data_IF_434024273185
#
_entry.id   IF_434024273185
#
_cell.length_a   1.000
_cell.length_b   1.000
_cell.length_c   1.000
_cell.angle_alpha   90.00
_cell.angle_beta   90.00
_cell.angle_gamma   90.00
#
_symmetry.space_group_name_H-M   'P 1'
#
loop_
_entity.id
_entity.type
_entity.pdbx_description
1 polymer ?
#
# COMPACT_ATOMS: atom_id res chain seq x y z
N UNK A 1 -9.14 -40.46 21.68
CA UNK A 1 -9.80 -41.34 21.10
C UNK A 1 -9.92 -41.50 19.65
N UNK A 2 -9.40 -42.69 19.09
CA UNK A 2 -8.84 -42.33 17.58
C UNK A 2 -9.48 -42.44 16.51
N UNK A 3 -9.19 -41.34 15.44
CA UNK A 3 -9.06 -41.10 14.50
C UNK A 3 -8.95 -42.74 13.43
N UNK A 4 -9.20 -42.97 12.66
CA UNK A 4 -8.20 -43.90 11.72
C UNK A 4 -7.93 -43.80 10.58
N UNK A 5 -6.57 -43.94 9.78
CA UNK A 5 -6.63 -43.90 8.53
C UNK A 5 -7.41 -44.69 8.23
N UNK A 6 -7.76 -44.33 6.35
CA UNK A 6 -8.19 -44.99 5.53
C UNK A 6 -7.49 -44.84 4.08
N UNK A 7 -6.55 -45.54 3.33
CA UNK A 7 -5.69 -45.31 2.07
C UNK A 7 -6.40 -45.71 1.31
N UNK A 8 -5.65 -45.12 -0.43
CA UNK A 8 -6.16 -46.15 -1.66
C UNK A 8 -7.22 -47.17 -1.98
N UNK A 9 -7.63 -46.68 -2.79
CA UNK A 9 -7.95 -47.75 -4.09
C UNK A 9 -9.12 -47.37 -4.86
N UNK A 10 -8.95 -46.60 -6.12
CA UNK A 10 -8.18 -47.28 -7.39
C UNK A 10 -8.71 -47.73 -8.66
N UNK A 11 -8.77 -47.35 -9.34
CA UNK A 11 -9.58 -47.42 -10.92
C UNK A 11 -9.56 -45.87 -12.18
N UNK A 12 -9.13 -46.31 -12.98
CA UNK A 12 -8.73 -45.64 -14.48
C UNK A 12 -10.17 -45.39 -15.68
N UNK A 13 -10.23 -44.74 -16.21
CA UNK A 13 -9.71 -44.53 -17.37
C UNK A 13 -10.12 -43.43 -18.34
N UNK A 14 -9.53 -42.46 -19.19
CA UNK A 14 -9.79 -42.11 -20.61
C UNK A 14 -11.05 -41.20 -20.74
N UNK A 15 -10.99 -39.91 -21.38
CA UNK A 15 -9.87 -39.05 -22.25
C UNK A 15 -9.97 -37.49 -22.10
N UNK A 16 -8.74 -36.76 -22.97
CA UNK A 16 -7.95 -36.80 -24.10
C UNK A 16 -6.84 -36.11 -23.76
N UNK A 17 -6.10 -35.67 -24.60
CA UNK A 17 -5.04 -34.84 -24.67
C UNK A 17 -4.70 -33.94 -26.29
N UNK A 18 -4.41 -33.14 -26.06
CA UNK A 18 -3.54 -31.94 -26.88
C UNK A 18 -3.46 -30.70 -27.45
N UNK A 19 -2.47 -29.68 -27.28
CA UNK A 19 -1.57 -30.14 -27.52
C UNK A 19 -0.02 -29.60 -26.52
N UNK A 20 1.22 -29.72 -26.84
CA UNK A 20 1.95 -28.92 -26.23
C UNK A 20 2.49 -27.89 -27.60
N UNK A 21 2.91 -26.63 -27.24
CA UNK A 21 2.93 -26.05 -28.42
C UNK A 21 4.99 -25.97 -28.18
N UNK A 22 5.30 -26.48 -29.72
CA UNK A 22 7.18 -26.60 -30.00
C UNK A 22 7.61 -25.24 -29.94
N UNK A 23 8.75 -25.32 -29.56
CA UNK A 23 9.31 -23.47 -29.40
C UNK A 23 9.80 -23.90 -30.76
N UNK A 24 9.55 -23.38 -31.70
CA UNK A 24 10.24 -23.07 -32.91
C UNK A 24 11.72 -22.21 -33.15
N UNK A 25 12.85 -22.55 -33.26
CA UNK A 25 13.95 -22.06 -33.54
C UNK A 25 13.99 -21.30 -35.31
N UNK A 26 14.21 -20.07 -35.13
CA UNK A 26 14.98 -19.76 -36.40
C UNK A 26 16.65 -19.94 -36.43
N UNK A 27 17.10 -19.99 -37.88
CA UNK A 27 18.08 -20.77 -38.18
C UNK A 27 19.71 -19.66 -37.45
N UNK A 28 20.59 -19.85 -37.75
CA UNK A 28 22.16 -18.61 -37.57
C UNK A 28 22.12 -18.10 -38.72
N UNK A 29 22.05 -16.74 -38.45
CA UNK A 29 22.85 -15.43 -39.27
C UNK A 29 24.16 -15.29 -38.39
N UNK A 30 24.90 -15.35 -38.98
CA UNK A 30 26.75 -15.05 -38.65
C UNK A 30 26.91 -13.56 -38.52
N UNK A 31 26.77 -12.87 -37.72
CA UNK A 31 27.41 -11.11 -37.32
C UNK A 31 27.68 -11.01 -36.19
N UNK A 32 29.01 -10.49 -36.06
CA UNK A 32 29.58 -10.51 -34.74
C UNK A 32 30.05 -8.98 -35.03
N UNK A 33 29.47 -8.52 -33.69
CA UNK A 33 30.16 -7.08 -33.18
C UNK A 33 30.69 -7.63 -31.34
N UNK A 34 31.61 -7.68 -31.36
CA UNK A 34 31.81 -7.89 -29.77
C UNK A 34 32.64 -6.62 -29.44
N UNK A 35 31.87 -5.16 -28.73
CA UNK A 35 32.51 -4.68 -28.12
C UNK A 35 31.49 -3.96 -26.94
N UNK A 36 31.36 -4.84 -25.71
CA UNK A 36 32.37 -4.45 -24.80
C UNK A 36 31.91 -3.61 -23.37
N UNK A 37 31.15 -4.53 -22.87
CA UNK A 37 30.45 -4.14 -21.72
C UNK A 37 31.03 -4.34 -20.62
N UNK A 38 31.60 -3.37 -20.09
CA UNK A 38 32.01 -2.88 -18.86
C UNK A 38 31.29 -3.47 -17.66
N UNK A 39 31.58 -4.58 -16.86
CA UNK A 39 31.39 -4.99 -15.39
C UNK A 39 31.41 -3.60 -14.62
N UNK A 40 30.26 -2.96 -14.24
CA UNK A 40 30.90 -2.10 -12.76
C UNK A 40 30.08 -3.03 -11.64
N UNK A 41 30.78 -3.28 -11.19
CA UNK A 41 31.06 -3.89 -9.74
C UNK A 41 30.89 -2.81 -8.78
N UNK A 42 29.96 -2.05 -8.53
CA UNK A 42 29.68 -1.17 -7.32
C UNK A 42 29.54 -2.03 -6.19
N UNK A 43 30.86 -1.98 -5.81
CA UNK A 43 31.25 -2.20 -4.09
C UNK A 43 30.28 -1.30 -3.35
N UNK A 44 28.98 -0.99 -3.04
CA UNK A 44 29.15 -0.20 -1.91
C UNK A 44 28.99 -0.89 -0.69
N UNK A 45 29.74 -0.44 -0.23
CA UNK A 45 30.68 -0.69 1.36
C UNK A 45 29.59 -0.27 2.25
N UNK A 46 29.42 -0.79 3.48
CA UNK A 46 28.65 0.23 4.64
C UNK A 46 28.91 1.57 4.62
N UNK A 47 27.50 2.34 4.39
CA UNK A 47 27.56 3.80 5.05
C UNK A 47 26.66 4.13 5.68
N UNK A 48 26.74 2.87 6.74
CA UNK A 48 25.74 3.53 7.96
C UNK A 48 26.39 3.58 8.92
N UNK A 49 26.55 4.73 10.51
CA UNK A 49 27.56 5.41 10.75
C UNK A 49 28.62 6.43 10.36
N UNK A 50 28.10 7.08 9.81
CA UNK A 50 29.11 8.48 10.30
C UNK A 50 27.71 9.76 9.51
N UNK A 51 27.04 10.29 9.67
CA UNK A 51 26.39 11.71 9.77
C UNK A 51 26.48 12.74 11.17
N UNK A 52 27.70 12.62 11.49
CA UNK A 52 27.37 13.11 13.09
C UNK A 52 29.24 13.92 13.00
N UNK A 53 29.68 14.15 11.52
CA UNK A 53 31.14 14.73 11.74
C UNK A 53 31.18 15.17 10.46
N UNK A 54 30.55 16.12 10.16
CA UNK A 54 31.08 17.86 10.10
C UNK A 54 29.69 18.75 9.68
N UNK A 55 29.76 19.37 10.62
CA UNK A 55 28.82 20.84 10.16
C UNK A 55 29.34 22.07 10.86
N UNK A 56 29.31 22.97 10.30
CA UNK A 56 29.83 24.38 10.86
C UNK A 56 28.92 24.91 11.57
N UNK A 57 29.46 25.17 13.30
CA UNK A 57 28.56 25.07 14.01
C UNK A 57 27.77 26.72 14.18
N UNK A 58 26.24 26.39 14.57
CA UNK A 58 25.19 27.35 14.71
C UNK A 58 24.40 28.02 13.62
N UNK A 59 23.39 27.45 13.55
CA UNK A 59 22.58 27.44 13.02
C UNK A 59 21.40 26.85 14.06
N UNK A 60 20.33 27.74 14.48
CA UNK A 60 19.85 27.30 15.87
C UNK A 60 18.70 26.72 14.70
N UNK A 61 18.37 24.95 15.39
CA UNK A 61 17.26 24.38 14.80
C UNK A 61 15.90 24.80 14.56
N UNK A 62 15.14 25.05 13.87
CA UNK A 62 14.14 26.07 13.24
C UNK A 62 13.40 25.69 14.61
N UNK A 63 12.04 26.35 15.28
CA UNK A 63 10.66 26.09 16.26
C UNK A 63 9.77 25.34 15.58
N UNK A 64 9.23 24.63 15.92
CA UNK A 64 8.67 24.03 15.46
C UNK A 64 7.13 24.60 14.71
N UNK A 65 7.39 25.89 14.86
CA UNK A 65 6.27 26.79 14.53
C UNK A 65 6.77 27.05 12.84
N UNK A 66 8.53 27.22 13.06
CA UNK A 66 8.86 28.07 11.93
C UNK A 66 9.01 26.46 10.60
N UNK A 67 9.03 25.06 11.18
CA UNK A 67 9.20 24.00 10.32
C UNK A 67 7.87 23.86 10.00
N UNK A 68 6.76 24.03 10.56
CA UNK A 68 5.77 23.89 9.98
C UNK A 68 5.22 25.16 9.39
N UNK A 69 5.72 25.83 8.96
CA UNK A 69 5.66 27.51 8.29
C UNK A 69 5.95 26.85 6.69
N UNK A 70 6.84 25.75 6.89
CA UNK A 70 7.67 25.42 5.64
C UNK A 70 7.31 24.01 4.67
N UNK A 71 6.22 23.62 5.40
CA UNK A 71 5.54 22.36 4.77
C UNK A 71 4.55 23.27 3.65
N UNK A 72 4.47 22.33 2.15
CA UNK A 72 3.79 22.80 1.21
C UNK A 72 2.22 22.97 1.75
N UNK A 73 1.93 21.76 2.84
CA UNK A 73 0.20 20.91 3.36
C UNK A 73 0.16 22.00 4.93
N UNK A 74 0.48 23.26 5.26
CA UNK A 74 0.59 24.32 6.43
C UNK A 74 -0.52 24.44 6.03
N UNK A 75 -1.44 24.78 5.24
CA UNK A 75 -2.96 25.44 5.15
C UNK A 75 -3.96 24.57 5.24
N UNK A 76 -3.54 23.12 4.13
CA UNK A 76 -4.32 22.19 4.08
C UNK A 76 -5.05 21.91 5.87
N UNK A 77 -6.19 22.11 6.29
CA UNK A 77 -7.26 21.72 7.24
C UNK A 77 -8.51 21.82 6.87
N UNK A 78 -8.50 21.57 5.89
CA UNK A 78 -10.02 21.19 5.40
C UNK A 78 -10.76 19.87 5.32
N UNK A 79 -11.86 19.44 5.07
CA UNK A 79 -12.60 18.15 4.81
C UNK A 79 -11.81 17.01 4.02
N UNK A 80 -11.56 16.08 4.05
CA UNK A 80 -10.79 14.77 3.82
C UNK A 80 -11.86 14.73 2.46
N UNK A 81 -10.75 14.81 0.98
CA UNK A 81 -11.34 14.46 0.31
C UNK A 81 -10.65 13.66 -0.99
N UNK A 82 -10.98 13.47 -2.14
CA UNK A 82 -10.34 12.82 -3.13
C UNK A 82 -9.25 13.48 -3.39
N UNK A 83 -8.28 12.82 -3.49
CA UNK A 83 -6.94 13.50 -3.67
C UNK A 83 -6.77 13.65 -5.65
N UNK A 84 -7.41 14.66 -6.06
CA UNK A 84 -7.57 14.64 -7.90
C UNK A 84 -5.92 15.21 -8.64
N UNK A 85 -5.30 15.88 -7.44
CA UNK A 85 -3.70 16.45 -8.45
C UNK A 85 -2.39 16.28 -6.87
N UNK A 86 -1.79 15.31 -6.93
CA UNK A 86 -0.41 16.07 -6.39
C UNK A 86 0.90 15.86 -6.99
N UNK A 87 1.57 17.29 -7.02
CA UNK A 87 2.74 17.08 -8.11
C UNK A 87 3.99 15.65 -7.62
N UNK A 88 4.02 15.29 -6.79
CA UNK A 88 4.76 14.41 -5.85
C UNK A 88 4.47 13.24 -6.18
N UNK A 89 3.53 12.71 -6.71
CA UNK A 89 3.30 11.54 -7.49
C UNK A 89 4.22 11.25 -8.48
N UNK A 90 4.60 12.36 -9.05
CA UNK A 90 5.41 11.96 -10.04
C UNK A 90 6.81 11.77 -9.78
N UNK A 91 7.18 11.76 -8.56
CA UNK A 91 8.24 11.93 -7.99
C UNK A 91 8.64 10.21 -7.08
N UNK A 92 7.23 9.79 -6.78
CA UNK A 92 7.05 8.71 -5.99
C UNK A 92 7.18 7.30 -7.01
N UNK A 93 6.35 7.32 -8.12
CA UNK A 93 6.53 6.54 -9.11
C UNK A 93 6.95 5.24 -9.20
N UNK A 94 8.60 6.28 -9.91
CA UNK A 94 9.70 5.32 -10.11
C UNK A 94 10.46 4.85 -8.28
N UNK A 95 9.72 5.39 -7.34
CA UNK A 95 10.66 4.79 -6.04
C UNK A 95 9.52 3.54 -5.62
N UNK A 96 7.92 3.97 -5.63
CA UNK A 96 7.17 2.57 -5.68
C UNK A 96 7.39 1.74 -6.04
N UNK A 97 7.44 1.88 -7.57
CA UNK A 97 8.21 0.44 -8.76
C UNK A 97 9.22 -0.21 -8.58
N UNK A 98 9.90 0.46 -8.38
CA UNK A 98 11.73 0.11 -7.96
C UNK A 98 11.89 -0.55 -6.71
N UNK A 99 10.82 -0.54 -5.33
CA UNK A 99 10.43 -1.50 -4.43
C UNK A 99 10.04 -3.16 -4.79
N UNK A 100 8.60 -2.43 -5.69
CA UNK A 100 7.91 -3.61 -6.11
C UNK A 100 8.56 -4.57 -6.49
N UNK A 101 9.53 -4.22 -8.01
CA UNK A 101 10.90 -4.91 -8.27
C UNK A 101 11.83 -5.40 -7.91
N UNK A 102 12.36 -4.65 -6.75
CA UNK A 102 13.29 -5.65 -5.82
C UNK A 102 11.83 -6.84 -4.92
N UNK A 103 11.01 -6.51 -4.72
CA UNK A 103 10.11 -7.44 -3.63
C UNK A 103 10.01 -8.73 -4.55
N UNK A 104 9.04 -8.01 -5.92
CA UNK A 104 9.26 -9.25 -6.67
C UNK A 104 10.47 -10.61 -6.78
N UNK A 105 11.49 -9.95 -7.81
CA UNK A 105 12.57 -10.57 -7.86
C UNK A 105 12.84 -11.52 -6.74
N UNK A 106 12.52 -11.69 -5.61
CA UNK A 106 12.97 -12.44 -4.22
C UNK A 106 11.38 -13.16 -3.87
N UNK A 107 10.27 -12.96 -4.32
CA UNK A 107 9.38 -13.87 -3.76
C UNK A 107 8.92 -13.04 -2.55
N UNK A 108 8.88 -11.98 -2.26
CA UNK A 108 8.65 -11.75 -0.82
C UNK A 108 7.41 -11.53 -0.82
N UNK A 109 6.44 -11.53 -1.52
CA UNK A 109 4.85 -11.67 -1.05
C UNK A 109 4.48 -13.01 -0.88
N UNK A 110 5.40 -14.59 -1.21
CA UNK A 110 5.11 -15.62 -1.16
C UNK A 110 5.65 -15.91 0.48
N UNK A 111 6.44 -15.53 0.31
CA UNK A 111 7.10 -15.78 2.08
C UNK A 111 6.09 -15.91 3.49
N UNK A 112 6.48 -16.89 4.26
CA UNK A 112 6.34 -17.55 5.45
C UNK A 112 6.36 -16.53 6.78
N UNK A 113 5.76 -15.09 6.94
CA UNK A 113 6.20 -14.03 7.73
C UNK A 113 5.75 -14.76 9.37
N UNK A 114 5.73 -16.21 9.09
CA UNK A 114 5.14 -16.34 10.82
C UNK A 114 6.82 -16.95 11.44
N UNK A 115 7.37 -17.16 10.41
CA UNK A 115 9.15 -17.96 10.99
C UNK A 115 9.98 -16.81 11.17
N UNK A 116 10.81 -17.14 12.71
CA UNK A 116 11.11 -16.02 13.33
C UNK A 116 12.70 -16.17 12.90
N UNK A 117 13.41 -14.66 13.30
CA UNK A 117 14.57 -14.54 12.62
C UNK A 117 15.82 -15.72 13.29
N UNK A 118 15.36 -16.58 14.14
CA UNK A 118 16.06 -17.43 14.25
C UNK A 118 16.08 -19.01 13.67
N UNK A 119 14.98 -18.82 13.31
CA UNK A 119 14.35 -20.41 12.23
C UNK A 119 14.84 -19.76 10.74
N UNK A 120 15.23 -18.70 10.17
CA UNK A 120 15.38 -18.77 9.17
C UNK A 120 16.60 -19.28 8.37
N UNK A 121 15.96 -19.64 7.20
CA UNK A 121 17.33 -20.30 6.41
C UNK A 121 18.26 -19.20 5.57
N UNK A 122 19.19 -19.28 5.05
CA UNK A 122 20.09 -18.96 4.42
C UNK A 122 19.21 -18.04 3.61
N UNK A 123 18.43 -18.48 2.43
CA UNK A 123 17.48 -17.86 1.50
C UNK A 123 16.53 -16.75 2.35
N UNK A 124 16.00 -17.11 3.05
CA UNK A 124 15.23 -16.12 3.74
C UNK A 124 15.71 -15.12 4.26
N UNK A 125 16.88 -15.16 5.41
CA UNK A 125 17.76 -14.19 5.40
C UNK A 125 18.27 -13.23 4.70
N UNK A 126 18.70 -13.70 2.94
CA UNK A 126 19.02 -13.16 2.28
C UNK A 126 17.54 -12.20 1.85
N UNK A 127 16.51 -12.78 1.75
CA UNK A 127 15.58 -11.78 0.85
C UNK A 127 14.84 -10.90 2.43
N UNK A 128 14.80 -11.01 3.30
CA UNK A 128 14.72 -10.12 4.21
C UNK A 128 15.88 -9.03 4.20
N UNK A 129 17.20 -9.07 4.23
CA UNK A 129 18.11 -8.73 3.93
C UNK A 129 18.11 -7.82 2.53
N UNK A 130 17.78 -8.16 1.74
CA UNK A 130 17.96 -7.62 0.31
C UNK A 130 16.56 -6.54 0.16
N UNK A 131 15.05 -6.88 1.04
CA UNK A 131 14.03 -5.94 0.71
C UNK A 131 14.05 -4.97 1.79
N UNK A 132 14.99 -4.89 2.79
CA UNK A 132 15.42 -4.13 4.23
C UNK A 132 15.88 -3.11 3.39
N UNK A 133 17.57 -3.43 2.55
CA UNK A 133 18.03 -2.26 2.02
C UNK A 133 17.04 -1.68 1.10
N UNK A 134 16.59 -2.22 0.27
CA UNK A 134 15.64 -1.16 -1.02
C UNK A 134 14.34 -0.56 -0.31
N UNK A 135 13.97 -0.87 1.00
CA UNK A 135 12.89 -0.35 2.18
C UNK A 135 13.28 1.06 2.70
N UNK A 136 14.84 0.79 2.89
CA UNK A 136 16.06 1.60 3.82
C UNK A 136 15.90 2.50 2.86
N UNK A 137 16.29 2.41 0.99
CA UNK A 137 16.51 3.28 0.31
C UNK A 137 15.36 4.25 0.00
N UNK A 138 14.08 3.63 0.26
CA UNK A 138 12.35 4.13 0.07
C UNK A 138 12.39 5.30 0.99
N UNK A 139 12.72 4.74 2.06
CA UNK A 139 12.50 5.72 2.97
C UNK A 139 13.32 6.85 3.16
N UNK A 140 14.75 6.95 2.62
CA UNK A 140 15.80 7.84 2.34
C UNK A 140 14.79 8.90 1.39
N UNK A 141 14.48 8.24 0.42
CA UNK A 141 14.06 9.45 -0.62
C UNK A 141 12.46 9.94 -0.42
N UNK A 142 11.04 9.13 0.02
CA UNK A 142 10.40 9.60 0.76
C UNK A 142 10.43 10.83 1.65
N UNK A 143 11.65 10.86 2.26
CA UNK A 143 11.57 11.69 3.46
C UNK A 143 11.40 13.06 2.86
N UNK A 144 11.69 13.34 1.15
CA UNK A 144 12.33 14.39 0.98
C UNK A 144 10.93 14.76 0.27
N UNK A 145 9.70 13.94 0.14
CA UNK A 145 8.18 14.07 -0.71
C UNK A 145 7.61 14.99 0.57
N UNK A 146 7.68 14.30 1.85
CA UNK A 146 7.11 14.95 2.95
C UNK A 146 7.18 16.70 3.32
N UNK A 147 8.45 17.55 3.15
CA UNK A 147 7.84 19.10 3.06
C UNK A 147 7.46 19.43 1.65
N UNK A 148 7.31 18.61 0.93
CA UNK A 148 6.82 18.89 -0.99
C UNK A 148 5.55 19.12 -0.84
N UNK A 149 4.30 17.75 0.04
CA UNK A 149 3.07 17.25 -0.37
C UNK A 149 2.12 18.27 0.04
N UNK A 150 1.58 18.93 -0.81
CA UNK A 150 0.28 19.80 -0.71
C UNK A 150 -0.88 19.67 0.08
N UNK A 151 -1.04 17.91 -0.08
CA UNK A 151 -2.20 17.37 0.78
C UNK A 151 -1.71 16.78 2.17
N UNK A 152 -2.28 17.38 3.35
CA UNK A 152 -1.88 16.66 4.40
C UNK A 152 -1.98 15.32 4.77
N UNK A 153 -3.03 14.84 4.18
CA UNK A 153 -3.33 12.47 4.35
C UNK A 153 -2.37 12.22 3.11
N UNK A 154 -1.87 12.82 2.68
CA UNK A 154 -1.29 12.49 1.63
C UNK A 154 0.66 12.57 1.96
N UNK A 155 1.13 13.51 2.59
CA UNK A 155 2.19 14.26 3.46
C UNK A 155 1.83 12.81 4.54
N UNK A 156 1.46 12.97 5.22
CA UNK A 156 0.95 11.79 6.46
C UNK A 156 1.22 10.39 6.00
N UNK A 157 0.46 10.02 4.66
CA UNK A 157 1.07 8.59 4.34
C UNK A 157 2.31 8.20 3.76
N UNK A 158 3.50 9.10 3.32
CA UNK A 158 4.73 9.44 3.20
C UNK A 158 5.49 9.43 4.67
N UNK A 159 4.87 10.10 5.35
CA UNK A 159 5.63 10.39 7.06
C UNK A 159 5.86 8.54 7.63
N UNK A 160 4.06 7.99 7.78
CA UNK A 160 3.89 6.58 7.55
C UNK A 160 4.57 5.83 7.10
N UNK A 161 4.89 5.93 5.73
CA UNK A 161 6.20 4.91 5.23
C UNK A 161 7.11 4.68 5.52
N UNK A 162 7.77 6.29 5.92
CA UNK A 162 9.30 6.44 6.53
C UNK A 162 9.31 5.68 7.49
N UNK A 163 8.28 5.73 8.19
CA UNK A 163 8.20 5.57 9.60
C UNK A 163 8.18 3.98 10.03
N UNK A 164 7.12 3.38 9.31
CA UNK A 164 6.96 2.11 9.60
C UNK A 164 8.20 1.12 9.05
N UNK A 165 8.79 1.67 7.45
CA UNK A 165 10.02 1.00 7.16
C UNK A 165 11.38 0.89 8.19
N UNK A 166 11.47 2.30 9.12
CA UNK A 166 12.35 2.20 10.06
C UNK A 166 11.91 1.05 11.43
N UNK A 167 10.93 1.53 11.62
CA UNK A 167 10.35 0.41 12.49
C UNK A 167 10.75 -1.71 12.49
N UNK A 168 9.89 -1.70 10.77
CA UNK A 168 10.21 -2.76 10.22
C UNK A 168 11.51 -3.22 10.25
N UNK A 169 12.75 -2.29 9.67
CA UNK A 169 14.20 -2.88 9.28
C UNK A 169 14.88 -2.69 10.63
N UNK A 170 14.43 -1.92 11.69
CA UNK A 170 14.84 -2.44 13.06
C UNK A 170 14.66 -3.28 13.89
N UNK A 171 13.48 -3.98 13.40
CA UNK A 171 13.25 -5.23 13.44
C UNK A 171 13.88 -6.85 13.65
N UNK A 172 13.92 -6.21 11.80
CA UNK A 172 14.43 -7.68 11.25
C UNK A 172 15.45 -8.50 11.54
N UNK A 173 16.80 -8.34 12.80
CA UNK A 173 17.49 -8.31 13.44
C UNK A 173 17.25 -9.83 14.76
N UNK A 174 16.05 -9.39 15.16
CA UNK A 174 15.61 -10.05 16.10
C UNK A 174 13.80 -10.65 15.72
N UNK A 175 13.87 -10.28 14.75
CA UNK A 175 12.24 -10.86 14.18
C UNK A 175 11.28 -11.31 14.63
N UNK A 176 10.22 -11.05 14.79
CA UNK A 176 9.36 -12.33 15.84
C UNK A 176 8.26 -12.51 14.25
N UNK A 177 7.10 -12.97 15.04
CA UNK A 177 6.18 -13.53 13.92
C UNK A 177 5.06 -12.47 14.06
N UNK A 178 4.77 -11.72 14.65
CA UNK A 178 4.31 -10.41 15.11
C UNK A 178 4.51 -9.24 14.77
N UNK A 179 5.97 -9.21 13.75
CA UNK A 179 6.26 -8.44 12.94
C UNK A 179 6.14 -7.87 11.75
N UNK A 180 4.98 -8.94 11.42
CA UNK A 180 4.43 -9.58 10.20
C UNK A 180 3.78 -8.36 9.78
N UNK A 181 2.79 -7.85 10.92
CA UNK A 181 2.16 -6.35 10.98
C UNK A 181 2.73 -5.22 10.48
N UNK A 182 4.22 -4.85 10.84
CA UNK A 182 4.74 -4.13 10.44
C UNK A 182 4.90 -3.86 9.16
N UNK A 183 5.40 -5.14 8.55
CA UNK A 183 5.65 -5.48 6.92
C UNK A 183 4.90 -5.75 6.54
N UNK A 184 3.34 -6.21 6.54
CA UNK A 184 2.30 -5.54 5.84
C UNK A 184 2.02 -4.11 5.98
N UNK A 185 1.96 -3.40 6.93
CA UNK A 185 1.18 -1.91 7.18
C UNK A 185 2.18 -0.88 6.23
N UNK A 186 3.70 -1.63 6.28
CA UNK A 186 4.60 -0.83 4.71
C UNK A 186 4.35 -1.41 3.55
N UNK A 187 3.96 -2.38 3.66
CA UNK A 187 3.43 -2.57 2.47
C UNK A 187 1.74 -2.17 1.69
N UNK A 188 0.69 -1.92 2.63
CA UNK A 188 -0.19 -1.19 2.36
C UNK A 188 -0.16 0.26 2.53
N UNK A 189 0.77 1.04 3.04
CA UNK A 189 0.89 2.41 2.94
C UNK A 189 1.30 2.30 1.60
N UNK A 190 2.73 2.03 1.08
CA UNK A 190 3.72 2.08 -0.69
C UNK A 190 1.95 1.79 -1.46
N UNK A 191 1.22 0.97 -0.74
CA UNK A 191 0.10 0.38 -2.73
C UNK A 191 -0.95 1.40 -1.95
N UNK A 192 -1.20 1.99 -1.13
CA UNK A 192 -2.26 3.34 -0.97
C UNK A 192 -1.81 4.64 -1.46
N UNK A 193 -0.53 4.80 -1.04
CA UNK A 193 0.24 5.86 -1.85
C UNK A 193 0.74 5.71 -3.54
N UNK A 194 0.46 4.41 -3.70
CA UNK A 194 1.03 4.32 -5.35
C UNK A 194 -0.94 4.34 -6.20
N UNK A 195 -1.57 3.85 -5.23
CA UNK A 195 -2.87 4.09 -6.02
C UNK A 195 -3.82 5.34 -5.91
N UNK A 196 -3.34 6.26 -4.84
CA UNK A 196 -3.54 7.59 -4.54
C UNK A 196 -2.98 8.65 -6.06
N UNK A 197 -2.08 8.14 -6.15
CA UNK A 197 -0.85 8.17 -7.02
C UNK A 197 -2.26 8.03 -8.91
N UNK A 198 -1.70 6.58 -8.94
CA UNK A 198 -2.49 6.12 -10.19
C UNK A 198 -4.18 7.04 -10.58
N UNK A 199 -4.47 7.46 -9.62
CA UNK A 199 -5.99 7.61 -9.43
C UNK A 199 -6.05 9.61 -9.83
N UNK A 200 -4.40 9.73 -9.51
CA UNK A 200 -4.30 11.35 -9.21
C UNK A 200 -4.11 11.61 -11.04
N UNK A 201 -3.13 10.56 -11.65
CA UNK A 201 -2.52 10.72 -12.61
C UNK A 201 -3.40 10.38 -14.08
N UNK A 202 -4.14 9.54 -13.93
CA UNK A 202 -4.92 9.04 -14.79
C UNK A 202 -5.98 10.07 -15.21
N UNK A 203 -6.39 10.78 -14.26
CA UNK A 203 -7.53 11.89 -13.81
C UNK A 203 -8.91 11.51 -13.37
N UNK A 204 -8.88 9.64 -13.75
CA UNK A 204 -10.13 8.97 -12.92
C UNK A 204 -10.43 9.62 -11.33
N UNK A 205 -9.51 10.26 -10.47
CA UNK A 205 -10.09 10.82 -9.43
C UNK A 205 -10.50 12.16 -9.45
N UNK A 206 -9.95 13.10 -10.78
CA UNK A 206 -10.53 14.12 -11.28
C UNK A 206 -11.90 14.32 -11.65
N UNK A 207 -12.08 13.23 -12.86
CA UNK A 207 -13.62 13.01 -12.96
C UNK A 207 -14.02 12.76 -12.45
N UNK A 208 -13.84 11.75 -11.16
CA UNK A 208 -15.00 11.10 -9.74
C UNK A 208 -15.05 11.89 -8.99
N UNK A 209 -14.29 12.89 -8.58
CA UNK A 209 -14.56 13.50 -7.07
C UNK A 209 -15.21 14.63 -7.20
N UNK A 210 -15.65 15.55 -8.46
CA UNK A 210 -17.22 16.35 -8.15
C UNK A 210 -18.52 15.63 -7.91
N UNK A 211 -18.55 14.10 -8.55
CA UNK A 211 -19.59 13.59 -8.06
C UNK A 211 -19.81 12.61 -6.60
N UNK A 212 -18.62 12.83 -5.41
CA UNK A 212 -18.93 12.93 -4.57
C UNK A 212 -19.01 13.79 -3.40
N UNK A 213 -19.79 13.45 -2.39
CA UNK A 213 -20.51 14.31 -1.30
C UNK A 213 -19.25 14.46 -0.35
N UNK A 214 -18.61 15.40 -0.05
CA UNK A 214 -17.29 15.91 0.93
C UNK A 214 -17.56 15.49 2.84
N UNK A 215 -16.53 15.19 2.99
CA UNK A 215 -16.90 14.86 4.13
C UNK A 215 -16.95 15.91 5.03
N UNK A 216 -17.63 16.00 6.17
CA UNK A 216 -17.77 17.07 7.37
C UNK A 216 -16.22 17.16 7.47
N UNK A 217 -15.93 18.62 8.28
CA UNK A 217 -14.88 18.57 8.64
C UNK A 217 -13.67 17.83 9.60
N UNK A 218 -12.57 17.62 10.11
CA UNK A 218 -12.12 16.64 10.98
C UNK A 218 -12.49 16.91 12.42
N UNK A 219 -12.71 15.47 13.19
CA UNK A 219 -13.22 16.07 14.65
C UNK A 219 -11.60 16.39 15.27
N UNK A 220 -10.51 16.35 15.12
CA UNK A 220 -9.21 16.67 15.90
C UNK A 220 -8.23 17.89 14.91
N UNK A 221 -7.54 18.46 15.56
CA UNK A 221 -6.41 19.37 15.39
C UNK A 221 -5.67 18.51 13.95
N UNK A 222 -5.42 18.84 12.91
CA UNK A 222 -4.45 18.49 12.10
C UNK A 222 -2.89 18.09 12.59
N UNK A 223 -2.95 16.66 12.63
CA UNK A 223 -1.20 16.55 12.77
C UNK A 223 -0.27 16.99 12.28
N UNK A 224 0.67 18.20 12.86
CA UNK A 224 1.38 19.00 11.93
C UNK A 224 2.82 18.43 13.06
N UNK A 225 2.94 18.38 13.67
CA UNK A 225 3.89 17.27 14.90
C UNK A 225 4.79 15.89 14.05
N UNK A 226 6.14 15.68 14.88
CA UNK A 226 6.22 14.60 14.54
C UNK A 226 6.41 13.37 15.62
N UNK A 227 5.07 13.28 15.57
CA UNK A 227 4.71 11.49 16.23
C UNK A 227 5.16 10.14 15.64
N UNK A 228 5.90 9.52 16.19
CA UNK A 228 7.01 8.69 15.69
C UNK A 228 5.95 7.31 15.57
N UNK A 229 4.89 6.84 15.43
CA UNK A 229 4.05 5.80 15.16
C UNK A 229 2.13 6.14 15.53
N UNK A 230 1.92 7.21 14.69
CA UNK A 230 0.77 7.66 14.78
C UNK A 230 -0.42 6.62 14.37
N UNK A 231 -0.20 5.75 14.00
CA UNK A 231 -1.19 4.59 14.08
C UNK A 231 -1.17 3.24 14.82
N UNK A 232 -0.28 3.13 15.57
CA UNK A 232 -0.27 2.46 16.63
C UNK A 232 -0.68 2.95 17.76
N UNK A 233 -0.52 4.37 18.25
CA UNK A 233 -1.03 4.52 19.42
C UNK A 233 -2.35 4.35 19.69
N UNK A 234 -2.92 4.09 20.88
CA UNK A 234 -4.39 3.96 21.19
C UNK A 234 -5.65 3.85 20.79
N UNK A 235 -5.33 3.04 19.23
CA UNK A 235 -6.35 2.83 18.94
C UNK A 235 -7.57 1.33 19.15
N UNK A 236 -7.36 0.65 20.00
CA UNK A 236 -7.55 -0.20 20.48
C UNK A 236 -8.91 -0.17 21.14
N UNK A 237 -9.76 0.78 21.22
CA UNK A 237 -11.32 0.86 21.14
C UNK A 237 -12.02 0.76 19.86
N UNK A 238 -11.35 1.14 18.62
CA UNK A 238 -11.66 1.21 17.03
C UNK A 238 -10.84 0.04 16.57
N UNK A 239 -10.02 -0.46 16.90
CA UNK A 239 -9.46 -2.31 16.25
C UNK A 239 -10.85 -3.31 16.43
N UNK A 240 -11.43 -3.17 17.44
CA UNK A 240 -12.51 -3.97 17.97
C UNK A 240 -14.01 -4.57 16.95
N UNK A 241 -14.18 -2.80 16.38
CA UNK A 241 -14.99 -2.87 15.88
C UNK A 241 -14.30 -3.05 14.36
N UNK A 242 -13.05 -2.20 13.46
CA UNK A 242 -12.84 -2.34 12.71
C UNK A 242 -12.32 -3.66 11.81
N UNK A 243 -11.36 -4.47 12.59
CA UNK A 243 -11.04 -5.59 12.20
C UNK A 243 -12.23 -6.77 11.83
N UNK A 244 -13.47 -6.81 12.60
CA UNK A 244 -14.57 -7.69 11.97
C UNK A 244 -14.76 -6.63 10.69
N UNK A 245 -15.48 -5.40 10.51
CA UNK A 245 -15.85 -4.48 10.00
C UNK A 245 -14.69 -4.88 7.91
N UNK A 246 -14.16 -4.87 8.23
CA UNK A 246 -12.70 -4.83 7.05
C UNK A 246 -12.95 -6.33 7.11
N UNK A 247 -13.01 -7.91 7.49
CA UNK A 247 -13.28 -9.21 7.22
C UNK A 247 -14.55 -9.09 6.76
N UNK A 248 -15.81 -8.95 6.83
CA UNK A 248 -16.74 -8.73 6.25
C UNK A 248 -17.14 -8.29 4.88
N UNK A 249 -16.73 -6.61 4.77
CA UNK A 249 -16.20 -6.09 3.60
C UNK A 249 -15.53 -7.20 2.76
N UNK A 250 -14.48 -8.12 3.06
CA UNK A 250 -14.18 -8.89 1.87
C UNK A 250 -14.34 -10.37 1.58
N UNK A 251 -15.36 -10.90 2.72
CA UNK A 251 -16.36 -11.64 2.56
C UNK A 251 -17.44 -10.89 1.55
N UNK A 252 -18.25 -10.00 1.66
CA UNK A 252 -19.48 -9.23 0.77
C UNK A 252 -18.69 -8.81 -0.65
N UNK A 253 -17.36 -8.51 -0.56
CA UNK A 253 -16.49 -8.27 -1.73
C UNK A 253 -16.21 -9.65 -2.82
N UNK A 254 -16.44 -10.38 -2.05
CA UNK A 254 -15.44 -11.64 -2.82
C UNK A 254 -15.91 -12.02 -4.26
N UNK A 255 -17.08 -12.02 -5.12
CA UNK A 255 -17.36 -12.12 -6.14
C UNK A 255 -16.91 -11.38 -7.00
N UNK A 256 -17.34 -9.78 -6.15
CA UNK A 256 -17.06 -8.13 -7.33
C UNK A 256 -15.39 -8.89 -7.13
N UNK A 257 -14.66 -9.05 -6.51
CA UNK A 257 -12.92 -9.07 -6.71
C UNK A 257 -12.63 -10.11 -7.40
N UNK A 258 -13.22 -11.10 -7.94
CA UNK A 258 -13.31 -11.88 -8.70
C UNK A 258 -13.32 -11.61 -10.49
N UNK A 259 -14.04 -10.17 -10.85
CA UNK A 259 -14.37 -9.98 -11.94
C UNK A 259 -12.98 -9.31 -13.08
N UNK A 260 -13.26 -8.58 -14.00
CA UNK A 260 -12.32 -8.66 -14.98
C UNK A 260 -12.53 -6.87 -14.84
N UNK A 261 -12.14 -6.22 -14.05
CA UNK A 261 -11.82 -4.70 -13.79
C UNK A 261 -10.90 -3.97 -15.02
N UNK A 262 -10.42 -4.51 -16.22
CA UNK A 262 -9.78 -4.41 -17.23
C UNK A 262 -10.90 -4.01 -18.26
N UNK A 263 -11.97 -4.41 -17.96
CA UNK A 263 -13.22 -4.25 -19.19
C UNK A 263 -13.99 -2.60 -18.67
N UNK A 264 -14.18 -2.14 -20.06
CA UNK A 264 -14.94 -0.84 -19.22
C UNK A 264 -16.25 -1.71 -19.17
N UNK A 265 -17.38 -0.37 -18.38
CA UNK A 265 -18.75 -0.91 -18.03
C UNK A 265 -19.45 -1.17 -19.18
N UNK A 266 -19.04 -0.62 -20.36
CA UNK A 266 -19.91 -1.19 -21.94
C UNK A 266 -19.70 -2.14 -22.66
N UNK A 267 -18.40 -3.10 -22.16
CA UNK A 267 -17.99 -4.14 -21.99
C UNK A 267 -18.49 -5.61 -21.46
N UNK A 268 -18.76 -5.33 -20.04
CA UNK A 268 -19.24 -5.90 -19.24
C UNK A 268 -20.25 -7.01 -19.11
N UNK A 269 -20.29 -8.33 -19.69
CA UNK A 269 -20.78 -9.28 -18.91
C UNK A 269 -22.17 -9.02 -18.29
N UNK A 270 -23.54 -9.55 -18.52
CA UNK A 270 -24.64 -9.35 -17.75
C UNK A 270 -24.11 -9.68 -16.01
N UNK A 271 -23.55 -10.98 -15.84
CA UNK A 271 -23.18 -11.16 -14.41
C UNK A 271 -21.98 -10.35 -13.63
N UNK A 272 -20.86 -9.59 -14.61
CA UNK A 272 -20.38 -8.63 -14.25
C UNK A 272 -21.37 -7.18 -13.76
N UNK A 273 -21.84 -6.82 -14.70
CA UNK A 273 -23.14 -5.56 -14.24
C UNK A 273 -23.81 -6.14 -13.07
N UNK A 274 -24.50 -7.01 -12.73
CA UNK A 274 -25.08 -7.23 -11.49
C UNK A 274 -24.00 -7.59 -10.73
N UNK A 275 -22.38 -7.58 -10.92
CA UNK A 275 -22.04 -7.74 -9.47
C UNK A 275 -21.78 -6.47 -9.38
N UNK A 276 -21.72 -5.85 -9.76
CA UNK A 276 -21.56 -4.26 -9.69
C UNK A 276 -23.06 -3.54 -8.98
N UNK A 277 -23.80 -4.06 -9.46
CA UNK A 277 -24.98 -3.39 -8.44
C UNK A 277 -25.43 -4.20 -7.53
N UNK A 278 -24.66 -5.08 -7.09
CA UNK A 278 -24.57 -5.62 -6.14
C UNK A 278 -24.10 -5.10 -4.78
N UNK A 279 -22.55 -4.89 -5.44
CA UNK A 279 -21.37 -4.19 -4.52
C UNK A 279 -20.95 -2.72 -4.41
N UNK A 280 -22.36 -2.02 -4.99
CA UNK A 280 -22.64 -0.51 -4.95
C UNK A 280 -23.10 -0.21 -3.54
N UNK A 281 -23.85 -1.29 -3.36
CA UNK A 281 -24.59 -0.47 -2.01
C UNK A 281 -23.15 -1.06 -0.31
N UNK A 282 -22.80 -2.39 -0.70
CA UNK A 282 -21.94 -2.57 -0.01
C UNK A 282 -21.16 -1.71 -0.01
N UNK A 283 -20.39 -1.13 -0.46
CA UNK A 283 -19.06 -0.16 -0.84
C UNK A 283 -19.56 0.75 0.14
N UNK A 284 -20.95 1.82 -0.09
CA UNK A 284 -21.15 2.70 0.61
C UNK A 284 -21.54 2.75 1.39
N UNK A 285 -21.94 1.54 1.85
CA UNK A 285 -22.12 0.93 3.87
C UNK A 285 -21.02 1.19 4.12
N UNK A 286 -19.82 0.32 3.69
CA UNK A 286 -18.67 0.42 4.40
C UNK A 286 -17.93 1.73 4.38
N UNK A 287 -17.91 2.92 3.13
CA UNK A 287 -17.87 4.00 3.56
C UNK A 287 -18.32 5.01 4.54
N UNK A 288 -19.67 4.82 4.93
CA UNK A 288 -20.24 5.48 6.20
C UNK A 288 -19.61 4.82 7.35
N UNK A 289 -19.67 3.35 7.65
CA UNK A 289 -19.03 2.85 8.78
C UNK A 289 -17.75 3.28 8.97
N UNK A 290 -16.41 3.09 7.99
CA UNK A 290 -15.40 3.64 8.22
C UNK A 290 -14.98 4.92 8.60
N UNK A 291 -15.98 5.99 7.71
CA UNK A 291 -16.09 7.22 8.33
C UNK A 291 -16.29 7.10 9.62
N UNK A 292 -17.61 6.63 10.09
CA UNK A 292 -18.18 6.87 11.25
C UNK A 292 -16.99 6.14 12.72
N UNK A 293 -16.21 5.14 12.31
CA UNK A 293 -15.07 4.40 13.56
C UNK A 293 -14.11 5.23 13.46
N UNK A 294 -13.47 5.94 12.17
CA UNK A 294 -12.37 6.92 11.90
C UNK A 294 -12.36 8.28 12.74
N UNK A 295 -13.73 8.12 12.63
CA UNK A 295 -13.93 9.99 13.56
C UNK A 295 -14.28 9.92 15.08
N UNK A 296 -14.57 8.12 15.59
CA UNK A 296 -14.27 7.85 16.87
C UNK A 296 -13.00 7.42 17.50
N UNK A 297 -11.98 7.27 16.37
CA UNK A 297 -10.69 6.68 16.86
C UNK A 297 -10.04 7.67 18.21
N UNK A 298 -10.33 8.64 18.44
CA UNK A 298 -9.28 9.91 18.78
C UNK A 298 -7.81 10.32 18.95
N UNK A 299 -7.49 9.23 17.30
CA UNK A 299 -6.30 9.73 16.15
C UNK A 299 -6.62 10.16 15.57
N UNK A 300 -6.23 11.32 14.89
CA UNK A 300 -6.36 11.73 13.77
C UNK A 300 -5.86 11.78 12.35
N UNK A 301 -4.74 10.35 12.77
CA UNK A 301 -4.41 9.74 11.51
C UNK A 301 -5.11 9.14 11.08
N UNK A 302 -5.68 8.10 11.87
CA UNK A 302 -6.80 7.30 11.68
C UNK A 302 -7.90 7.37 11.24
N UNK A 303 -8.01 8.81 11.93
CA UNK A 303 -9.58 9.40 11.32
C UNK A 303 -9.08 9.78 9.69
N UNK A 304 -8.13 10.45 9.06
CA UNK A 304 -7.71 11.10 8.15
C UNK A 304 -7.87 10.04 6.96
N UNK A 305 -7.14 8.56 7.65
CA UNK A 305 -7.23 7.56 6.00
C UNK A 305 -8.90 7.04 5.92
N UNK A 306 -9.11 6.96 7.41
CA UNK A 306 -10.52 6.24 7.05
C UNK A 306 -11.52 6.78 6.28
N UNK A 307 -11.76 8.09 6.42
CA UNK A 307 -12.12 9.37 5.71
C UNK A 307 -11.85 9.34 3.84
N UNK A 308 -10.46 9.74 4.16
CA UNK A 308 -9.85 9.21 3.11
C UNK A 308 -10.56 7.74 1.98
N UNK A 309 -10.12 7.05 2.64
CA UNK A 309 -10.84 5.27 2.10
C UNK A 309 -11.97 5.86 1.78
N UNK A 310 -13.24 5.75 2.58
CA UNK A 310 -13.99 6.47 2.32
C UNK A 310 -14.56 7.00 1.01
N UNK A 311 -13.66 7.92 1.20
CA UNK A 311 -14.16 9.31 0.02
C UNK A 311 -13.74 8.70 -1.71
N UNK A 312 -12.85 7.89 -1.09
CA UNK A 312 -12.59 6.98 -3.05
C UNK A 312 -13.38 5.86 -2.72
N UNK A 313 -13.96 4.77 -1.89
CA UNK A 313 -15.29 4.26 -2.22
C UNK A 313 -16.29 5.33 -2.66
N UNK A 314 -16.76 6.35 -2.46
CA UNK A 314 -18.01 6.79 -2.69
C UNK A 314 -17.63 6.84 -4.34
N UNK A 315 -16.37 7.65 -4.24
CA UNK A 315 -16.24 7.94 -5.56
C UNK A 315 -16.19 6.99 -6.51
N UNK A 316 -15.89 5.73 -6.25
CA UNK A 316 -15.55 4.31 -7.05
C UNK A 316 -17.14 3.84 -7.49
N UNK A 317 -17.94 3.98 -6.49
CA UNK A 317 -19.05 3.61 -6.39
C UNK A 317 -19.92 4.44 -7.53
N UNK A 318 -19.93 5.69 -7.64
CA UNK A 318 -19.88 6.59 -8.65
C UNK A 318 -19.44 6.64 -9.85
N UNK A 319 -18.44 4.96 -10.08
CA UNK A 319 -17.92 5.24 -11.11
C UNK A 319 -18.66 4.09 -12.29
N UNK A 320 -18.96 3.44 -11.21
CA UNK A 320 -19.17 1.88 -11.38
C UNK A 320 -20.37 2.13 -12.99
N UNK A 321 -21.61 3.11 -13.09
CA UNK A 321 -22.33 2.76 -14.23
C UNK A 321 -21.30 2.95 -15.49
N UNK A 322 -20.66 3.58 -15.14
CA UNK A 322 -19.48 4.12 -16.33
C UNK A 322 -18.16 4.09 -16.48
N UNK A 323 -17.71 2.89 -15.80
CA UNK A 323 -16.60 2.81 -15.21
C UNK A 323 -15.52 2.16 -16.55
N UNK A 324 -14.32 2.91 -16.37
CA UNK A 324 -12.95 2.78 -17.04
C UNK A 324 -11.73 2.22 -16.40
N UNK A 325 -11.08 1.21 -16.36
CA UNK A 325 -10.10 1.01 -16.01
C UNK A 325 -9.48 1.22 -15.03
N UNK A 326 -9.19 2.78 -15.58
CA UNK A 326 -7.98 3.79 -14.34
C UNK A 326 -9.33 3.68 -12.92
N UNK A 327 -10.38 3.60 -13.11
CA UNK A 327 -11.03 4.08 -11.99
C UNK A 327 -10.92 2.87 -11.12
N UNK A 328 -10.03 1.81 -11.25
CA UNK A 328 -9.38 1.15 -10.41
C UNK A 328 -8.80 1.30 -9.52
N UNK A 329 -7.69 2.40 -9.68
CA UNK A 329 -7.38 3.25 -9.32
C UNK A 329 -7.63 3.88 -7.73
N UNK A 330 -8.92 4.10 -7.70
CA UNK A 330 -10.03 4.60 -6.82
C UNK A 330 -10.35 3.76 -5.33
N UNK A 331 -10.72 2.21 -5.77
CA UNK A 331 -10.63 1.00 -5.63
C UNK A 331 -9.64 0.63 -4.63
N UNK A 332 -8.70 0.39 -5.29
CA UNK A 332 -6.99 0.06 -4.57
C UNK A 332 -7.09 1.31 -3.56
N UNK A 333 -6.94 2.28 -3.78
CA UNK A 333 -6.65 3.48 -3.10
C UNK A 333 -7.23 3.37 -1.57
N UNK A 334 -8.74 3.31 -1.92
CA UNK A 334 -9.67 2.74 -0.48
C UNK A 334 -8.91 1.51 0.10
N UNK A 335 -8.75 0.18 -0.88
CA UNK A 335 -8.60 -1.06 0.06
C UNK A 335 -7.59 -1.12 0.49
N UNK A 336 -6.54 -0.28 -0.15
CA UNK A 336 -5.20 -0.38 0.94
C UNK A 336 -5.28 0.85 2.27
N UNK A 337 -5.72 1.78 1.74
CA UNK A 337 -6.05 2.31 3.04
C UNK A 337 -6.63 2.14 4.07
N UNK A 338 -7.72 0.89 4.20
CA UNK A 338 -8.67 -0.34 5.22
C UNK A 338 -7.13 -0.80 5.48
N UNK A 339 -6.63 -1.49 5.15
CA UNK A 339 -5.61 -2.45 5.04
C UNK A 339 -4.81 -2.06 6.05
N UNK A 340 -4.28 -0.28 5.90
CA UNK A 340 -3.01 0.18 6.75
C UNK A 340 -3.57 -0.09 7.98
N UNK A 341 -5.14 0.48 8.51
CA UNK A 341 -5.68 0.45 9.55
C UNK A 341 -5.87 -0.74 10.14
N UNK A 342 -6.11 -2.01 9.17
CA UNK A 342 -6.10 -3.50 9.82
C UNK A 342 -5.00 -3.58 10.31
N UNK A 343 -3.65 -3.74 9.88
CA UNK A 343 -2.61 -3.87 9.77
C UNK A 343 -1.78 -3.23 11.16
N UNK A 344 -2.38 -2.03 11.70
CA UNK A 344 -1.72 -1.27 12.54
C UNK A 344 -2.63 -1.89 13.88
N UNK A 345 -3.78 -1.95 13.56
CA UNK A 345 -4.19 -3.02 14.24
C UNK A 345 -3.72 -4.06 15.28
N UNK A 346 -3.50 -4.99 14.42
CA UNK A 346 -2.64 -6.02 14.65
C UNK A 346 -1.50 -5.80 15.24
N UNK A 347 -0.79 -4.57 14.44
CA UNK A 347 0.71 -4.36 15.89
C UNK A 347 0.52 -3.71 16.88
N UNK A 348 -0.91 -3.81 17.34
CA UNK A 348 -1.03 -3.22 19.09
C UNK A 348 -1.41 -4.77 19.48
N UNK A 349 -1.55 -5.92 18.95
CA UNK A 349 -2.46 -7.32 19.45
C UNK A 349 -1.66 -7.96 19.99
#
# INVERSE_FOLDING_TARGET
MSLPDLDSDGETDHVDALPKVASAKPGAGRLSWILGGTSVAVVIALLVVAIFVDQPRHTAAPTAAEARSALASAGDTGPVSVITADQTCLTWAPIGAGLVDVQTRVNWFDRDGSVSAAEWTPELRAMYATVSRAMGSVAVQTTRLVPATPHRVMREAYRQVVTHIQAFVNRIPEYQATDIFLARTVDGLIRAVSSICGAATSGAAAVRAPLTAGAPPPTQPVVTDVDVMALGADTTGVCVEWVPMSADLRQATSEWSATDLQLPAAEWPAAQQYAADAVAPVLSQYADESNRLGRRSGNAVVEDFAVLSAQYLRAFVQALPTYVPDDRHLLDAATNLTRVVEHSCGAVG
#
